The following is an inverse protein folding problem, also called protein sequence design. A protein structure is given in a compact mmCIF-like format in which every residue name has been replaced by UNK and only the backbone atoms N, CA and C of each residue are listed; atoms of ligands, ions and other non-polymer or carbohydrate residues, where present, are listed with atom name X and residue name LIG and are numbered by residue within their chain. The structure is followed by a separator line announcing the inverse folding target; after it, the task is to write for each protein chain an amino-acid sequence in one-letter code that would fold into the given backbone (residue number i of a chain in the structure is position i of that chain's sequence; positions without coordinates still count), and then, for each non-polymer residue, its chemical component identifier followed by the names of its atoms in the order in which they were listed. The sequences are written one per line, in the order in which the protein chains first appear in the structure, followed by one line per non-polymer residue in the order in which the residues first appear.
data_IF_068315800405
#
_entry.id   IF_068315800405
#
_cell.length_a   1.000
_cell.length_b   1.000
_cell.length_c   1.000
_cell.angle_alpha   90.00
_cell.angle_beta   90.00
_cell.angle_gamma   90.00
#
_symmetry.space_group_name_H-M   'P 1'
#
loop_
_entity.id
_entity.type
_entity.pdbx_description
1 polymer ?
#
# COMPACT_ATOMS: atom_id res chain seq x y z
N UNK A 1 2.75 2.50 -17.99
CA UNK A 1 1.68 2.65 -18.28
C UNK A 1 1.43 3.29 -19.93
N UNK A 2 1.93 4.59 -19.64
CA UNK A 2 1.60 5.67 -20.70
C UNK A 2 1.36 5.57 -22.19
N UNK A 3 2.87 4.93 -22.26
CA UNK A 3 4.16 4.45 -23.27
C UNK A 3 3.09 3.09 -24.19
N UNK A 4 2.32 2.37 -23.28
CA UNK A 4 1.40 1.10 -23.98
C UNK A 4 0.22 1.80 -23.82
N UNK A 5 -0.48 3.31 -23.50
CA UNK A 5 -1.64 3.62 -24.54
C UNK A 5 -2.57 2.73 -23.44
N UNK A 6 -2.20 2.05 -22.03
CA UNK A 6 -2.90 1.43 -21.12
C UNK A 6 -3.80 2.69 -20.10
N UNK A 7 -5.08 2.67 -20.03
CA UNK A 7 -5.55 3.42 -19.07
C UNK A 7 -5.21 3.33 -17.56
N UNK A 8 -4.93 4.95 -17.46
CA UNK A 8 -4.44 4.86 -15.88
C UNK A 8 -5.67 4.93 -15.17
N UNK A 9 -5.93 4.57 -14.40
CA UNK A 9 -6.88 3.90 -13.07
C UNK A 9 -6.86 4.98 -12.56
N UNK A 10 -7.76 5.59 -11.18
CA UNK A 10 -7.07 6.70 -10.52
C UNK A 10 -6.60 6.49 -9.61
N UNK A 11 -6.74 5.30 -8.89
CA UNK A 11 -6.25 4.66 -8.08
C UNK A 11 -4.90 4.46 -8.18
N UNK A 12 -3.99 4.25 -8.87
CA UNK A 12 -2.29 4.37 -8.97
C UNK A 12 -2.70 5.42 -9.29
N UNK A 13 -2.24 6.47 -10.07
CA UNK A 13 -1.82 7.94 -9.77
C UNK A 13 -1.57 8.43 -8.71
N UNK A 14 -3.31 8.44 -8.19
CA UNK A 14 -3.60 9.14 -6.75
C UNK A 14 -2.17 8.65 -5.76
N UNK A 15 -2.21 7.48 -5.49
CA UNK A 15 -1.74 6.46 -4.58
C UNK A 15 0.10 7.00 -5.05
N UNK A 16 0.56 6.68 -6.00
CA UNK A 16 1.93 7.14 -6.32
C UNK A 16 2.64 8.35 -5.84
N UNK A 17 1.64 9.77 -6.71
CA UNK A 17 1.87 10.45 -5.91
C UNK A 17 2.06 10.91 -4.20
N UNK A 18 0.81 10.21 -3.60
CA UNK A 18 0.47 10.95 -2.59
C UNK A 18 1.32 9.84 -1.48
N UNK A 19 1.87 8.65 -1.71
CA UNK A 19 3.27 7.68 -1.50
C UNK A 19 3.93 8.68 -1.06
N UNK A 20 4.56 9.08 -2.50
CA UNK A 20 6.09 9.75 -2.67
C UNK A 20 5.86 11.06 -2.06
N UNK A 21 5.05 12.29 -1.52
CA UNK A 21 4.79 13.13 -1.04
C UNK A 21 5.17 12.89 0.39
N UNK A 22 4.11 11.76 1.12
CA UNK A 22 4.48 10.91 2.20
C UNK A 22 5.78 10.74 2.80
N UNK A 23 6.55 10.16 1.79
CA UNK A 23 7.37 9.70 1.78
C UNK A 23 8.57 11.05 2.22
N UNK A 24 8.50 12.25 1.24
CA UNK A 24 9.16 12.85 1.73
C UNK A 24 9.31 13.62 2.87
N UNK A 25 7.85 14.08 3.43
CA UNK A 25 7.59 14.20 4.70
C UNK A 25 8.11 13.99 5.74
N UNK A 26 8.15 12.42 5.68
CA UNK A 26 8.66 11.08 6.61
C UNK A 26 10.29 11.01 6.44
N UNK A 27 10.92 11.47 5.33
CA UNK A 27 12.27 11.41 5.36
C UNK A 27 12.50 13.20 5.98
N UNK A 28 11.87 14.21 6.09
CA UNK A 28 12.23 15.38 6.10
C UNK A 28 11.93 15.56 8.27
N UNK A 29 11.00 14.53 8.48
CA UNK A 29 10.39 14.39 10.07
C UNK A 29 11.75 12.78 10.88
N UNK A 30 12.43 12.76 9.65
CA UNK A 30 12.99 11.47 10.22
C UNK A 30 12.15 10.15 11.25
N UNK A 31 11.13 10.46 10.80
CA UNK A 31 9.85 9.76 11.30
C UNK A 31 10.52 7.90 11.84
N UNK A 32 10.86 7.60 13.14
CA UNK A 32 11.24 6.25 13.30
C UNK A 32 10.13 5.49 12.60
N UNK A 33 8.93 5.44 12.37
CA UNK A 33 8.17 4.46 12.29
C UNK A 33 7.99 4.12 10.66
N UNK A 34 8.81 4.92 9.71
CA UNK A 34 8.83 4.91 8.64
C UNK A 34 9.65 3.68 8.37
N UNK A 35 10.69 3.07 9.02
CA UNK A 35 11.78 2.03 9.05
C UNK A 35 10.32 0.33 8.86
N UNK A 36 8.83 0.67 9.56
CA UNK A 36 8.06 -0.45 9.38
C UNK A 36 7.43 -0.34 8.05
N UNK A 37 7.00 0.73 7.21
CA UNK A 37 6.40 1.29 6.39
C UNK A 37 6.74 0.74 5.48
N UNK A 38 8.16 1.31 5.09
CA UNK A 38 9.24 0.67 4.10
C UNK A 38 9.19 -1.06 3.95
N UNK A 39 9.35 -1.44 5.07
CA UNK A 39 10.13 -2.52 5.19
C UNK A 39 8.95 -3.20 4.59
N UNK A 40 7.08 -3.22 5.09
CA UNK A 40 6.46 -3.95 4.66
C UNK A 40 6.16 -3.54 3.06
N UNK A 41 6.21 -2.87 2.74
CA UNK A 41 6.14 -1.95 1.35
C UNK A 41 6.60 -2.60 0.46
N UNK A 42 8.23 -2.80 0.25
CA UNK A 42 9.05 -3.49 -0.21
C UNK A 42 8.84 -5.05 -0.34
N UNK A 43 8.36 -5.67 0.95
CA UNK A 43 8.16 -7.06 0.82
C UNK A 43 6.90 -7.16 -0.18
N UNK A 44 5.74 -6.45 0.22
CA UNK A 44 4.54 -6.44 -0.99
C UNK A 44 5.22 -6.55 -2.60
N UNK A 45 5.58 -5.22 -2.01
CA UNK A 45 6.20 -4.99 -3.65
C UNK A 45 6.91 -5.93 -4.39
N UNK A 46 7.52 -6.62 -3.94
CA UNK A 46 8.60 -7.70 -4.19
C UNK A 46 7.66 -8.47 -4.88
N UNK A 47 7.33 -9.07 -4.16
CA UNK A 47 5.69 -10.45 -4.73
C UNK A 47 5.36 -9.50 -5.87
N UNK A 48 4.59 -8.53 -5.42
CA UNK A 48 3.46 -7.69 -7.06
C UNK A 48 4.66 -7.18 -8.05
N UNK A 49 5.79 -6.62 -7.71
CA UNK A 49 6.33 -6.66 -9.24
C UNK A 49 7.44 -7.54 -9.75
N UNK A 50 7.81 -9.22 -9.33
CA UNK A 50 8.25 -10.11 -9.37
C UNK A 50 7.17 -10.55 -10.29
N UNK A 51 5.52 -10.84 -10.08
CA UNK A 51 4.39 -11.47 -10.63
C UNK A 51 4.69 -10.67 -12.38
N UNK A 52 4.55 -9.36 -11.83
CA UNK A 52 4.62 -8.29 -13.07
C UNK A 52 5.86 -8.85 -14.30
N UNK A 53 6.71 -9.39 -13.88
CA UNK A 53 7.65 -9.72 -14.29
C UNK A 53 7.70 -11.18 -15.15
N UNK A 54 7.00 -11.97 -14.81
CA UNK A 54 6.81 -13.28 -14.95
C UNK A 54 5.44 -13.01 -16.21
N UNK A 55 4.42 -12.43 -16.05
CA UNK A 55 3.95 -11.88 -16.60
C UNK A 55 4.00 -11.35 -18.10
N UNK A 56 5.14 -10.36 -17.58
CA UNK A 56 5.89 -10.06 -19.02
C UNK A 56 6.83 -10.93 -19.80
N UNK A 57 6.84 -11.65 -18.90
CA UNK A 57 7.77 -13.50 -19.52
C UNK A 57 6.83 -14.21 -20.37
N UNK A 58 5.52 -13.95 -20.48
CA UNK A 58 4.12 -15.17 -21.12
C UNK A 58 4.51 -16.25 -20.01
N UNK A 59 4.91 -16.30 -18.94
CA UNK A 59 4.67 -17.41 -18.06
C UNK A 59 3.47 -17.53 -17.20
N UNK A 60 2.61 -18.74 -17.38
CA UNK A 60 1.44 -18.71 -17.17
C UNK A 60 1.45 -19.93 -15.54
N UNK A 61 1.07 -18.45 -14.90
CA UNK A 61 0.85 -18.59 -13.29
C UNK A 61 -0.50 -19.17 -12.79
N UNK A 62 -0.79 -20.58 -12.97
CA UNK A 62 -1.82 -20.74 -12.90
C UNK A 62 -2.07 -21.24 -11.61
N UNK A 63 -1.31 -21.45 -10.78
CA UNK A 63 -1.01 -21.75 -9.57
C UNK A 63 -0.78 -20.14 -8.37
N UNK A 64 -1.00 -18.99 -8.83
CA UNK A 64 -0.61 -17.07 -7.88
C UNK A 64 -1.74 -16.87 -9.08
N UNK A 65 -2.89 -16.73 -8.55
CA UNK A 65 -4.21 -15.70 -8.88
C UNK A 65 -4.07 -14.57 -8.36
N UNK A 66 -4.54 -13.32 -9.18
CA UNK A 66 -3.99 -12.10 -9.07
C UNK A 66 -4.55 -11.65 -8.03
N UNK A 67 -5.79 -12.60 -7.62
CA UNK A 67 -6.37 -12.36 -6.15
C UNK A 67 -5.45 -12.59 -4.89
N UNK A 68 -4.66 -12.74 -5.02
CA UNK A 68 -3.56 -13.10 -3.62
C UNK A 68 -2.75 -11.85 -3.47
N UNK A 69 -2.67 -11.54 -4.72
CA UNK A 69 -1.63 -9.90 -4.69
C UNK A 69 -2.26 -8.72 -4.45
N UNK A 70 -3.68 -8.84 -4.47
CA UNK A 70 -5.12 -7.66 -4.00
C UNK A 70 -4.95 -8.05 -2.67
N UNK A 71 -5.27 -9.42 -2.21
CA UNK A 71 -5.32 -9.19 -0.54
C UNK A 71 -3.87 -9.50 0.12
N UNK A 72 -2.83 -9.95 -0.29
CA UNK A 72 -1.30 -8.96 0.22
C UNK A 72 -1.56 -7.74 0.46
N UNK A 73 -1.86 -6.57 -0.61
CA UNK A 73 -1.88 -5.11 -0.68
C UNK A 73 -2.63 -4.99 0.26
N UNK A 74 -4.69 -5.13 0.65
CA UNK A 74 -4.86 -4.80 1.81
C UNK A 74 -4.50 -5.26 3.14
N UNK A 75 -4.36 -6.44 3.08
CA UNK A 75 -3.37 -7.06 4.55
C UNK A 75 -2.24 -5.94 5.07
N UNK A 76 -1.41 -5.09 3.56
CA UNK A 76 -0.48 -4.39 3.87
C UNK A 76 -1.07 -2.94 4.49
N UNK A 77 -1.99 -2.66 3.96
CA UNK A 77 -2.65 -1.35 4.53
C UNK A 77 -3.38 -1.81 5.74
N UNK A 78 -3.88 -2.63 6.68
CA UNK A 78 -4.42 -3.11 7.37
C UNK A 78 -2.81 -3.20 8.63
N UNK A 79 -2.54 -3.70 8.42
CA UNK A 79 -0.76 -3.72 9.28
C UNK A 79 -0.67 -2.73 9.15
N UNK A 80 -0.27 -1.34 8.32
CA UNK A 80 0.01 0.19 8.44
C UNK A 80 -0.70 1.04 9.33
N UNK A 81 -2.07 0.84 8.95
CA UNK A 81 -3.24 0.83 10.17
C UNK A 81 -2.80 0.69 11.79
N UNK A 82 -2.45 -0.60 11.39
CA UNK A 82 -1.80 -1.35 12.92
C UNK A 82 -0.65 -0.64 13.76
N UNK A 83 0.01 -0.46 12.87
CA UNK A 83 1.70 0.58 13.27
C UNK A 83 1.23 1.69 13.84
N UNK A 84 0.54 2.52 12.78
CA UNK A 84 -0.19 3.91 13.17
C UNK A 84 -0.66 4.15 14.67
N UNK A 85 -1.82 3.00 14.95
CA UNK A 85 -2.45 3.04 16.13
C UNK A 85 -0.91 2.83 17.23
N UNK A 86 -0.51 1.95 16.89
CA UNK A 86 0.40 1.52 17.89
C UNK A 86 1.43 2.76 18.32
N UNK A 87 1.83 3.11 17.19
CA UNK A 87 2.40 4.38 17.78
C UNK A 87 1.95 5.46 18.57
N UNK A 88 0.57 5.92 18.02
CA UNK A 88 -0.10 6.92 19.06
C UNK A 88 -0.34 6.69 20.11
N UNK A 89 -0.56 4.81 20.85
CA UNK A 89 -0.56 4.44 21.94
C UNK A 89 0.96 4.51 22.71
N UNK A 90 2.11 4.41 21.72
CA UNK A 90 3.04 4.50 23.03
C UNK A 90 2.94 6.28 23.34
N UNK A 91 2.94 6.78 22.36
CA UNK A 91 3.26 8.45 22.25
C UNK A 91 2.23 8.62 23.58
N UNK A 92 1.16 8.55 23.84
CA UNK A 92 0.21 8.50 24.90
C UNK A 92 0.86 7.82 26.02
N UNK A 93 1.40 6.78 25.91
CA UNK A 93 1.90 6.35 27.55
C UNK A 93 3.61 7.12 27.95
N UNK A 94 3.79 8.48 26.54
CA UNK A 94 5.11 8.93 27.22
C UNK A 94 6.24 8.36 27.15
N UNK A 95 6.13 7.24 25.99
CA UNK A 95 7.72 6.68 25.44
C UNK A 95 8.56 7.53 24.54
N UNK A 96 9.14 7.75 24.64
CA UNK A 96 10.13 9.07 23.72
C UNK A 96 9.95 7.98 22.22
N UNK A 97 9.38 8.31 21.44
CA UNK A 97 9.16 8.08 19.72
C UNK A 97 9.86 8.98 19.26
N UNK A 98 10.64 9.24 18.30
CA UNK A 98 11.10 10.13 17.22
C UNK A 98 9.99 9.98 16.08
N UNK A 99 9.08 10.76 16.13
CA UNK A 99 7.92 10.74 14.91
C UNK A 99 6.75 12.04 15.56
N UNK A 100 6.89 12.69 14.55
CA UNK A 100 6.08 14.04 14.67
C UNK A 100 4.41 13.61 14.42
N UNK A 101 3.71 14.44 15.15
CA UNK A 101 2.57 14.73 15.08
C UNK A 101 1.21 14.38 13.68
N UNK A 102 2.41 15.49 13.37
CA UNK A 102 1.71 15.89 11.84
C UNK A 102 1.94 14.76 10.96
N UNK A 103 3.04 13.53 10.66
CA UNK A 103 3.55 12.77 10.00
C UNK A 103 2.90 11.52 10.66
N UNK A 104 2.36 10.96 11.74
CA UNK A 104 1.18 10.13 12.23
C UNK A 104 -0.25 10.87 12.01
N UNK A 105 -0.57 11.83 11.40
CA UNK A 105 -1.92 12.56 10.86
C UNK A 105 -1.99 12.32 9.54
N UNK A 106 -0.97 12.72 8.64
CA UNK A 106 -0.99 12.49 7.68
C UNK A 106 -0.51 10.96 6.94
N UNK A 107 0.27 9.98 7.80
CA UNK A 107 0.16 8.59 7.31
C UNK A 107 -1.53 8.06 7.94
N UNK A 108 -2.06 8.53 8.61
CA UNK A 108 -3.82 7.72 8.81
C UNK A 108 -4.72 8.10 7.93
N UNK A 109 -4.78 9.22 7.73
CA UNK A 109 -5.27 9.84 6.49
C UNK A 109 -4.94 8.90 4.95
N UNK A 110 -3.49 8.87 4.77
CA UNK A 110 -3.22 7.97 3.64
C UNK A 110 -3.40 6.59 3.79
N UNK A 111 -2.90 6.04 4.82
CA UNK A 111 -3.64 4.33 4.85
C UNK A 111 -5.17 4.10 5.08
N UNK A 112 -5.69 5.29 5.24
CA UNK A 112 -7.23 4.85 5.48
C UNK A 112 -7.80 4.90 3.63
N UNK A 113 -7.43 5.99 3.13
CA UNK A 113 -7.62 6.41 2.03
C UNK A 113 -7.62 5.42 1.11
N UNK A 114 -6.44 4.49 1.41
CA UNK A 114 -5.71 3.57 0.31
C UNK A 114 -6.73 2.14 0.85
N UNK A 115 -6.98 1.90 1.83
CA UNK A 115 -7.74 0.32 2.62
C UNK A 115 -8.99 0.70 1.57
N UNK A 116 -9.67 1.88 1.70
CA UNK A 116 -11.18 2.25 0.96
C UNK A 116 -11.86 1.98 0.14
N UNK A 117 -9.71 2.90 -1.16
CA UNK A 117 -9.75 2.97 -2.23
C UNK A 117 -9.41 0.98 -3.13
N UNK A 118 -8.62 0.35 -2.00
CA UNK A 118 -8.40 -1.01 -2.57
C UNK A 118 -9.60 -2.12 -2.34
N UNK A 119 -10.54 -1.32 -1.39
CA UNK A 119 -11.38 -2.73 -0.73
C UNK A 119 -12.78 -2.55 -2.21
N UNK A 120 -12.98 -1.08 -2.64
CA UNK A 120 -13.51 -0.62 -3.58
C UNK A 120 -13.07 -1.71 -4.77
N UNK A 121 -11.97 -1.38 -5.33
CA UNK A 121 -10.81 -2.24 -6.43
C UNK A 121 -11.64 -3.72 -6.28
N UNK A 122 -11.33 -4.05 -5.19
CA UNK A 122 -11.20 -5.55 -4.85
C UNK A 122 -12.54 -5.82 -4.74
N UNK A 123 -13.69 -5.49 -4.31
CA UNK A 123 -15.17 -5.73 -4.51
C UNK A 123 -15.53 -5.56 -5.85
N UNK A 124 -15.33 -4.65 -6.78
CA UNK A 124 -15.61 -4.08 -8.08
C UNK A 124 -15.16 -5.64 -8.92
N UNK A 125 -13.91 -5.73 -8.59
CA UNK A 125 -13.20 -6.83 -9.72
C UNK A 125 -13.59 -8.01 -9.24
N UNK A 126 -13.23 -8.78 -8.20
CA UNK A 126 -13.93 -10.23 -7.60
C UNK A 126 -15.14 -10.47 -7.38
N UNK A 127 -15.84 -9.64 -6.58
CA UNK A 127 -17.07 -9.93 -6.25
C UNK A 127 -18.17 -9.73 -7.64
N UNK A 128 -18.68 -8.17 -8.22
CA UNK A 128 -19.76 -7.77 -8.80
C UNK A 128 -19.06 -8.46 -10.24
N UNK A 129 -17.62 -8.25 -10.41
CA UNK A 129 -17.49 -8.56 -11.79
C UNK A 129 -16.27 -9.75 -12.09
N UNK A 130 -16.36 -10.82 -11.53
CA UNK A 130 -15.55 -11.51 -11.28
C UNK A 130 -15.11 -11.98 -12.34
N UNK A 131 -13.88 -12.62 -13.12
CA UNK A 131 -13.30 -12.64 -13.82
C UNK A 131 -13.67 -14.15 -14.64
N UNK A 132 -14.05 -14.29 -15.94
CA UNK A 132 -14.58 -15.32 -16.22
C UNK A 132 -12.97 -16.43 -16.32
N UNK A 133 -13.27 -17.53 -15.82
CA UNK A 133 -12.57 -18.38 -15.88
C UNK A 133 -12.52 -19.13 -17.51
#
# INVERSE_FOLDING_TARGET
IVLRKRPLIFLHWYHHVTVLLYSWNAYVTEAATGLWFISMNYSVHSIMYGYYCLMALKVNMKWFPTFVLTSCQILQMVVGLGVICTSWYYKEKGVECANDISNLYAGAIMFLSYLMLFLHFFVQRYILNPPRK
#
